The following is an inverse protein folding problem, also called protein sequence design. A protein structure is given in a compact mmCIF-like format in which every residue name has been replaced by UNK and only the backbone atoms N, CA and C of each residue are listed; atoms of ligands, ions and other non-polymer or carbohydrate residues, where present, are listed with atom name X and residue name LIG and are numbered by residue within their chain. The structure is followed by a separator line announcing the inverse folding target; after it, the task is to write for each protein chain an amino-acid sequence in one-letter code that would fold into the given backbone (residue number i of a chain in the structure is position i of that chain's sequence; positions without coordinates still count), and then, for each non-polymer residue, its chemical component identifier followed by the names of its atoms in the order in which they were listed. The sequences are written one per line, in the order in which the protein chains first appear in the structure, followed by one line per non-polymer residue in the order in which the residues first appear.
data_IF_678781749011
#
_entry.id   IF_678781749011
#
_cell.length_a   1.000
_cell.length_b   1.000
_cell.length_c   1.000
_cell.angle_alpha   90.00
_cell.angle_beta   90.00
_cell.angle_gamma   90.00
#
_symmetry.space_group_name_H-M   'P 1'
#
loop_
_entity.id
_entity.type
_entity.pdbx_description
1 polymer ?
#
# COMPACT_ATOMS: atom_id res chain seq x y z
N UNK A 1 -13.74 -5.11 11.93
CA UNK A 1 -13.70 -3.20 11.84
C UNK A 1 -12.79 -2.52 13.11
N UNK A 2 -12.74 -2.87 14.00
CA UNK A 2 -11.86 -2.71 15.43
C UNK A 2 -10.63 -2.31 15.14
N UNK A 3 -10.07 -3.99 14.63
CA UNK A 3 -8.31 -4.31 14.53
C UNK A 3 -8.14 -3.10 13.61
N UNK A 4 -9.01 -2.60 12.12
CA UNK A 4 -8.45 -1.71 11.24
C UNK A 4 -8.42 -0.16 11.96
N UNK A 5 -9.42 -0.06 12.45
CA UNK A 5 -9.09 0.95 13.15
C UNK A 5 -7.94 1.65 13.89
N UNK A 6 -7.50 0.71 15.08
CA UNK A 6 -6.59 0.70 15.63
C UNK A 6 -5.37 0.34 14.91
N UNK A 7 -5.21 -0.46 13.73
CA UNK A 7 -4.27 -0.16 13.32
C UNK A 7 -3.55 0.95 12.44
N UNK A 8 -4.96 2.04 11.91
CA UNK A 8 -4.81 3.21 11.23
C UNK A 8 -4.40 3.68 12.41
N UNK A 9 -5.17 4.31 13.82
CA UNK A 9 -4.49 5.10 14.92
C UNK A 9 -3.36 4.55 15.34
N UNK A 10 -2.56 4.08 15.48
CA UNK A 10 -0.80 3.35 15.27
C UNK A 10 -0.61 3.67 14.76
N UNK A 11 -0.68 3.77 12.98
CA UNK A 11 0.23 4.15 11.98
C UNK A 11 0.65 5.14 11.80
N UNK A 12 -1.24 6.43 12.12
CA UNK A 12 -1.13 8.00 12.42
C UNK A 12 -0.18 8.33 13.21
N UNK A 13 0.02 7.53 14.58
CA UNK A 13 0.56 7.89 15.60
C UNK A 13 2.02 7.60 15.29
N UNK A 14 2.78 6.48 14.74
CA UNK A 14 3.92 6.57 14.26
C UNK A 14 4.12 7.37 13.22
N UNK A 15 3.40 7.85 12.30
CA UNK A 15 3.72 8.89 11.23
C UNK A 15 3.91 10.25 11.71
N UNK A 16 2.99 10.36 12.63
CA UNK A 16 3.31 12.23 13.43
C UNK A 16 4.60 11.84 14.33
N UNK A 17 4.79 11.46 15.02
CA UNK A 17 5.62 11.16 16.47
C UNK A 17 7.12 10.92 16.29
N UNK A 18 7.34 9.75 15.47
CA UNK A 18 8.57 8.98 15.22
C UNK A 18 9.59 10.12 14.59
N UNK A 19 9.07 11.18 13.45
CA UNK A 19 9.89 12.08 12.85
C UNK A 19 10.03 13.26 13.61
N UNK A 20 9.29 13.75 14.56
CA UNK A 20 9.31 14.73 15.27
C UNK A 20 10.58 14.43 16.91
N UNK A 21 10.81 13.38 17.10
CA UNK A 21 11.95 12.71 17.93
C UNK A 21 13.08 12.73 17.27
N UNK A 22 13.71 11.59 16.17
CA UNK A 22 14.60 11.52 15.19
C UNK A 22 14.81 12.51 14.42
N UNK A 23 16.22 12.36 13.99
CA UNK A 23 16.78 13.72 13.02
C UNK A 23 16.08 13.20 11.73
N UNK A 24 16.21 14.11 10.86
CA UNK A 24 16.01 14.14 9.29
C UNK A 24 16.84 12.61 8.57
N UNK A 25 18.17 12.93 8.90
CA UNK A 25 18.59 11.92 8.62
C UNK A 25 18.30 10.58 9.04
N UNK A 26 18.15 10.39 10.51
CA UNK A 26 17.62 9.31 11.16
C UNK A 26 16.31 8.73 10.83
N UNK A 27 15.45 9.56 10.58
CA UNK A 27 14.47 9.20 9.94
C UNK A 27 14.15 8.66 8.63
N UNK A 28 15.34 9.02 7.62
CA UNK A 28 15.77 8.33 6.57
C UNK A 28 15.68 7.27 6.75
N UNK A 29 16.89 6.56 7.52
CA UNK A 29 17.31 5.64 7.05
C UNK A 29 16.21 4.54 7.92
N UNK A 30 15.42 5.24 8.99
CA UNK A 30 14.46 4.55 9.69
C UNK A 30 13.01 3.73 8.10
N UNK A 31 13.12 5.25 7.02
CA UNK A 31 12.09 5.06 6.20
C UNK A 31 12.41 4.38 5.01
N UNK A 32 14.07 4.10 4.73
CA UNK A 32 14.42 3.35 4.13
C UNK A 32 14.18 1.37 4.45
N UNK A 33 14.60 1.56 6.27
CA UNK A 33 14.59 0.06 6.30
C UNK A 33 12.51 -0.37 6.35
N UNK A 34 12.04 0.35 6.45
CA UNK A 34 10.33 0.32 6.00
C UNK A 34 10.06 -0.14 4.36
N UNK A 35 10.67 0.74 3.61
CA UNK A 35 11.13 0.38 2.22
C UNK A 35 11.47 -0.73 1.99
N UNK A 36 12.31 -1.31 2.26
CA UNK A 36 12.65 -2.35 2.03
C UNK A 36 11.55 -3.38 2.41
N UNK A 37 10.87 -3.71 3.20
CA UNK A 37 10.06 -4.34 4.44
C UNK A 37 9.00 -4.35 3.20
N UNK A 38 8.74 -3.14 2.54
CA UNK A 38 7.17 -2.93 1.97
C UNK A 38 7.97 -4.39 0.74
N UNK A 39 9.03 -4.42 0.46
CA UNK A 39 8.92 -5.42 -0.41
C UNK A 39 9.81 -6.70 -0.62
N UNK A 40 9.48 -7.10 0.35
CA UNK A 40 10.29 -8.59 1.07
C UNK A 40 8.94 -9.64 0.47
N UNK A 41 7.63 -9.25 0.47
CA UNK A 41 6.71 -10.26 -0.45
C UNK A 41 7.26 -10.57 -1.91
N UNK A 42 8.23 -9.98 -2.09
CA UNK A 42 8.26 -10.57 -3.46
C UNK A 42 9.11 -12.11 -3.40
N UNK A 43 9.41 -12.13 -2.53
CA UNK A 43 10.78 -13.04 -2.64
C UNK A 43 9.83 -14.26 -1.71
N UNK A 44 8.96 -14.56 -1.33
CA UNK A 44 8.14 -15.54 -1.34
C UNK A 44 7.54 -16.54 -2.52
N UNK A 45 7.95 -15.66 -3.24
CA UNK A 45 7.41 -15.92 -5.44
C UNK A 45 6.31 -16.62 -5.64
N UNK A 46 5.39 -16.22 -4.56
CA UNK A 46 3.71 -16.64 -4.63
C UNK A 46 3.34 -17.67 -3.91
N UNK A 47 4.44 -18.48 -2.97
CA UNK A 47 3.67 -19.45 -2.63
C UNK A 47 3.03 -19.08 -1.37
N UNK A 48 2.56 -18.71 -0.92
CA UNK A 48 1.60 -17.54 0.23
C UNK A 48 0.47 -17.31 -0.68
N UNK A 49 0.66 -16.34 -1.57
CA UNK A 49 -0.66 -15.99 -2.36
C UNK A 49 -1.15 -17.20 -2.98
N UNK A 50 -0.54 -18.71 -3.26
CA UNK A 50 -0.82 -20.14 -3.51
C UNK A 50 -1.31 -20.99 -2.63
N UNK A 51 -1.19 -20.50 -1.19
CA UNK A 51 -1.77 -21.24 -0.21
C UNK A 51 -3.48 -20.65 -0.14
N UNK A 52 -3.89 -19.27 -0.04
CA UNK A 52 -5.03 -18.82 -0.49
C UNK A 52 -5.88 -18.97 -1.62
N UNK A 53 -5.23 -18.99 -2.32
CA UNK A 53 -5.60 -19.30 -3.70
C UNK A 53 -6.39 -20.74 -3.64
N UNK A 54 -5.15 -22.31 -3.49
CA UNK A 54 -5.72 -23.47 -3.37
C UNK A 54 -6.85 -23.61 -2.50
N UNK A 55 -6.36 -23.42 -0.89
CA UNK A 55 -7.04 -23.93 0.27
C UNK A 55 -8.33 -22.73 0.41
N UNK A 56 -8.81 -21.61 -0.13
CA UNK A 56 -9.26 -20.89 0.47
C UNK A 56 -11.22 -21.47 0.52
N UNK A 57 -11.87 -21.47 1.19
CA UNK A 57 -12.97 -21.97 1.76
C UNK A 57 -12.83 -23.35 2.57
N UNK A 58 -11.80 -23.97 2.80
CA UNK A 58 -11.67 -24.92 3.41
C UNK A 58 -11.82 -24.47 5.04
N UNK A 59 -12.14 -26.04 5.93
CA UNK A 59 -12.32 -25.64 7.70
C UNK A 59 -10.70 -26.27 7.97
N UNK A 60 -10.09 -25.83 9.49
CA UNK A 60 -8.98 -26.31 9.71
C UNK A 60 -9.03 -27.69 9.81
N UNK A 61 -9.86 -28.24 10.15
CA UNK A 61 -10.10 -29.55 10.29
C UNK A 61 -9.93 -30.07 9.12
N UNK A 62 -10.02 -29.79 8.10
CA UNK A 62 -10.12 -30.33 6.72
C UNK A 62 -8.78 -30.49 6.39
N UNK A 63 -7.67 -29.77 7.09
CA UNK A 63 -6.19 -29.15 6.56
C UNK A 63 -5.53 -30.63 6.69
N UNK A 64 -4.55 -31.25 5.75
CA UNK A 64 -3.99 -32.01 6.05
C UNK A 64 -2.68 -31.89 6.86
N UNK A 65 -2.54 -31.84 8.04
CA UNK A 65 -1.35 -31.50 9.26
C UNK A 65 0.06 -31.96 8.59
N UNK A 66 0.02 -33.27 7.94
CA UNK A 66 1.60 -33.42 7.65
C UNK A 66 2.44 -32.52 6.45
N UNK A 67 0.81 -32.48 5.23
CA UNK A 67 1.29 -31.52 4.04
C UNK A 67 1.54 -30.19 4.67
N UNK A 68 0.67 -29.37 5.61
CA UNK A 68 1.03 -27.84 5.85
C UNK A 68 2.25 -27.79 6.93
N UNK A 69 2.57 -28.69 7.36
CA UNK A 69 4.08 -29.25 8.80
C UNK A 69 5.13 -29.05 7.43
N UNK A 70 4.71 -29.81 6.21
CA UNK A 70 5.84 -30.09 5.24
C UNK A 70 6.35 -28.71 5.33
N UNK A 71 5.30 -27.82 4.29
CA UNK A 71 5.20 -26.79 3.85
C UNK A 71 5.63 -25.51 4.39
N UNK A 72 5.35 -25.50 5.64
CA UNK A 72 5.75 -24.37 6.53
C UNK A 72 7.31 -24.35 7.02
N UNK A 73 8.09 -25.88 7.16
CA UNK A 73 9.57 -26.15 7.27
C UNK A 73 10.24 -25.05 5.99
N UNK A 74 9.58 -26.21 5.28
CA UNK A 74 10.35 -25.80 3.58
C UNK A 74 10.18 -23.91 3.32
N UNK A 75 9.11 -23.76 3.67
CA UNK A 75 9.22 -22.10 3.50
C UNK A 75 10.49 -21.58 4.70
N UNK A 76 9.95 -21.91 6.00
CA UNK A 76 11.07 -20.95 6.82
C UNK A 76 12.30 -21.29 6.30
N UNK A 77 12.83 -22.63 5.91
CA UNK A 77 14.31 -22.76 5.84
C UNK A 77 14.46 -22.28 4.65
N UNK A 78 13.83 -22.17 3.08
CA UNK A 78 13.97 -21.00 2.01
C UNK A 78 14.32 -19.96 2.42
N UNK A 79 13.46 -19.26 2.98
CA UNK A 79 13.62 -17.78 3.46
C UNK A 79 14.51 -17.39 4.46
N UNK A 80 15.44 -18.39 5.65
CA UNK A 80 16.21 -18.28 6.42
C UNK A 80 17.29 -18.20 5.66
N UNK A 81 17.40 -19.19 4.68
CA UNK A 81 18.83 -19.65 3.40
C UNK A 81 19.30 -18.14 2.61
N UNK A 82 17.63 -17.66 2.09
CA UNK A 82 18.02 -16.46 1.15
C UNK A 82 18.36 -15.29 1.73
N UNK A 83 17.69 -14.74 3.02
CA UNK A 83 18.00 -14.07 3.48
C UNK A 83 19.47 -14.10 4.48
N UNK A 84 19.28 -15.03 5.20
CA UNK A 84 21.07 -15.38 5.39
C UNK A 84 21.87 -15.34 4.38
N UNK A 85 21.86 -15.34 3.07
CA UNK A 85 22.57 -15.40 1.88
C UNK A 85 22.72 -13.88 1.83
N UNK A 86 21.54 -13.13 2.07
CA UNK A 86 21.60 -11.59 1.43
C UNK A 86 22.05 -10.83 2.73
N UNK A 87 21.88 -11.40 3.94
CA UNK A 87 22.49 -10.47 4.96
C UNK A 87 24.04 -10.87 4.77
N UNK A 88 24.84 -11.71 4.65
CA UNK A 88 26.12 -12.25 4.76
C UNK A 88 26.91 -11.22 3.12
N UNK A 89 25.97 -11.58 2.31
CA UNK A 89 26.42 -10.63 1.23
C UNK A 89 26.37 -8.91 1.27
N UNK A 90 25.54 -8.74 1.84
CA UNK A 90 25.40 -7.51 2.81
C UNK A 90 26.33 -6.99 3.30
N UNK A 91 27.12 -7.66 4.52
CA UNK A 91 28.07 -7.30 5.42
C UNK A 91 29.64 -7.44 4.73
N UNK A 92 29.68 -8.24 3.36
CA UNK A 92 30.90 -8.69 2.44
C UNK A 92 31.08 -6.94 1.74
N UNK A 93 29.63 -6.37 1.60
CA UNK A 93 30.18 -5.45 0.42
C UNK A 93 30.28 -3.80 1.14
N UNK A 94 28.94 -4.02 2.08
CA UNK A 94 29.07 -2.95 3.23
C UNK A 94 29.42 -2.69 3.71
N UNK A 95 30.98 -3.34 4.43
CA UNK A 95 31.24 -3.34 5.63
C UNK A 95 30.79 -2.94 6.62
N UNK A 96 30.90 -1.43 7.79
CA UNK A 96 30.18 -1.26 9.05
C UNK A 96 29.37 0.61 7.99
N UNK A 97 28.01 1.12 9.14
CA UNK A 97 27.32 1.93 9.34
C UNK A 97 25.58 1.45 9.33
N UNK A 98 25.50 2.62 9.23
CA UNK A 98 24.15 2.69 9.05
C UNK A 98 23.16 1.82 8.30
N UNK A 99 23.43 1.63 6.79
CA UNK A 99 23.05 1.32 5.39
C UNK A 99 22.88 -0.43 5.75
N UNK A 100 24.47 -0.67 5.86
CA UNK A 100 24.24 -2.20 6.83
C UNK A 100 23.51 -2.23 7.62
N UNK A 101 23.26 -1.61 8.71
CA UNK A 101 22.49 -2.31 10.06
C UNK A 101 21.04 -2.18 9.28
N UNK A 102 20.52 -1.52 8.59
CA UNK A 102 19.14 -1.39 7.97
C UNK A 102 19.16 -2.31 7.09
N UNK A 103 20.24 -2.78 6.48
CA UNK A 103 20.09 -4.35 5.59
C UNK A 103 20.18 -5.67 5.95
N UNK A 104 20.82 -5.41 7.35
CA UNK A 104 20.70 -6.65 8.48
C UNK A 104 19.40 -6.77 8.97
N UNK A 105 18.95 -5.47 9.12
CA UNK A 105 17.64 -5.77 10.15
C UNK A 105 16.48 -5.82 9.36
N UNK A 106 16.31 -5.72 7.68
CA UNK A 106 16.06 -6.14 6.74
C UNK A 106 15.83 -7.39 6.55
N UNK A 107 17.26 -8.41 6.83
CA UNK A 107 17.00 -9.76 6.24
C UNK A 107 16.33 -9.98 7.33
N UNK A 108 16.46 -9.76 8.90
CA UNK A 108 15.90 -10.43 9.99
C UNK A 108 14.49 -10.29 9.76
N UNK A 109 14.24 -8.99 9.50
CA UNK A 109 12.89 -8.09 9.15
C UNK A 109 11.72 -9.34 8.19
N UNK A 110 12.47 -9.64 7.04
CA UNK A 110 12.10 -9.99 5.94
C UNK A 110 11.65 -11.84 6.72
N UNK A 111 12.63 -12.65 6.89
CA UNK A 111 12.20 -13.38 7.69
C UNK A 111 11.17 -13.66 8.46
N UNK A 112 10.86 -12.67 9.32
CA UNK A 112 9.78 -12.56 10.32
C UNK A 112 7.98 -12.58 9.60
N UNK A 113 8.53 -11.59 8.55
CA UNK A 113 7.08 -10.64 8.13
C UNK A 113 6.96 -12.21 7.04
N UNK A 114 7.64 -12.99 6.46
CA UNK A 114 7.09 -14.07 5.46
C UNK A 114 6.70 -14.99 6.13
N UNK A 115 7.37 -15.26 7.17
CA UNK A 115 6.52 -16.05 8.08
C UNK A 115 5.53 -15.86 8.84
N UNK A 116 5.16 -14.94 9.58
CA UNK A 116 4.06 -14.15 9.63
C UNK A 116 3.06 -14.33 8.47
N UNK A 117 3.40 -14.01 7.70
CA UNK A 117 2.58 -13.60 6.36
C UNK A 117 1.70 -14.72 6.08
N UNK A 118 3.23 -16.24 5.76
CA UNK A 118 2.65 -17.70 5.35
C UNK A 118 1.55 -17.94 6.41
N UNK A 119 1.70 -17.91 7.75
CA UNK A 119 1.11 -18.52 8.53
C UNK A 119 -0.60 -17.84 8.83
N UNK A 120 -0.74 -16.79 8.67
CA UNK A 120 -1.74 -16.08 8.55
C UNK A 120 -2.28 -16.17 7.22
N UNK A 121 -1.85 -16.23 5.97
CA UNK A 121 -2.55 -17.03 5.02
C UNK A 121 -2.94 -18.19 5.52
N UNK A 122 -2.48 -19.45 5.44
CA UNK A 122 -3.38 -20.22 6.27
C UNK A 122 -4.29 -20.42 7.06
N UNK A 123 -4.37 -19.37 8.18
CA UNK A 123 -5.53 -18.96 8.54
C UNK A 123 -6.77 -18.59 8.24
N UNK A 124 -6.27 -17.95 7.69
CA UNK A 124 -7.25 -16.92 6.61
C UNK A 124 -7.86 -17.82 5.50
N UNK A 125 -7.35 -18.84 4.68
CA UNK A 125 -7.85 -19.37 3.70
C UNK A 125 -8.31 -20.86 4.97
N UNK A 126 -8.33 -21.29 5.94
CA UNK A 126 -8.98 -21.83 6.94
C UNK A 126 -10.36 -21.66 7.77
N UNK A 127 -10.77 -20.32 7.18
CA UNK A 127 -11.93 -19.19 7.94
C UNK A 127 -11.53 -18.86 9.43
N UNK A 128 -10.33 -19.17 9.79
CA UNK A 128 -9.90 -19.24 11.03
C UNK A 128 -9.62 -17.15 11.05
N UNK A 129 -10.44 -16.45 10.57
CA UNK A 129 -10.75 -15.05 10.53
C UNK A 129 -10.23 -14.54 11.85
N UNK A 130 -11.00 -15.01 12.75
CA UNK A 130 -11.10 -14.18 14.11
C UNK A 130 -10.14 -13.98 14.90
N UNK A 131 -8.88 -15.54 14.62
CA UNK A 131 -7.35 -15.56 14.91
C UNK A 131 -6.21 -14.31 14.25
N UNK A 132 -6.63 -14.47 12.80
CA UNK A 132 -5.91 -13.62 11.95
C UNK A 132 -6.22 -12.31 12.44
N UNK A 133 -7.59 -12.12 12.76
CA UNK A 133 -7.56 -10.25 13.19
C UNK A 133 -6.97 -9.98 14.75
N UNK A 134 -6.87 -10.89 15.37
CA UNK A 134 -6.03 -10.76 16.87
C UNK A 134 -4.46 -10.99 16.52
N UNK A 135 -4.19 -11.71 15.76
CA UNK A 135 -3.02 -11.39 15.63
C UNK A 135 -2.15 -9.83 14.85
N UNK A 136 -2.82 -9.59 14.23
CA UNK A 136 -3.28 -8.13 13.21
C UNK A 136 -3.01 -7.27 14.05
N UNK A 137 -4.14 -7.47 15.19
CA UNK A 137 -4.04 -5.82 16.44
C UNK A 137 -2.64 -6.33 17.59
N UNK A 138 -2.37 -7.83 17.57
CA UNK A 138 -1.21 -7.60 18.62
C UNK A 138 -0.24 -7.25 17.80
N UNK A 139 0.28 -7.39 16.77
CA UNK A 139 1.51 -6.58 15.78
C UNK A 139 1.21 -5.59 16.17
N UNK A 140 0.01 -4.48 15.95
CA UNK A 140 0.06 -3.49 16.29
C UNK A 140 0.04 -2.56 17.52
N UNK A 141 -0.76 -3.38 18.30
CA UNK A 141 -0.76 -3.04 19.78
C UNK A 141 0.93 -3.04 20.42
N UNK A 142 1.75 -4.08 19.64
CA UNK A 142 2.96 -4.71 20.53
C UNK A 142 3.80 -3.21 19.98
N UNK A 143 3.53 -3.09 18.50
CA UNK A 143 4.75 -1.82 18.07
C UNK A 143 4.38 -0.52 18.84
N UNK A 144 3.23 -0.28 18.92
CA UNK A 144 2.59 1.15 19.46
C UNK A 144 3.67 0.97 20.88
N UNK A 145 2.85 0.23 21.63
CA UNK A 145 3.82 -0.30 22.97
C UNK A 145 5.44 0.16 22.95
N UNK A 146 6.35 -0.73 22.06
CA UNK A 146 7.60 -0.74 21.92
C UNK A 146 7.66 0.82 21.49
N UNK A 147 6.99 1.78 20.57
CA UNK A 147 7.27 2.85 20.14
C UNK A 147 7.60 3.79 21.16
N UNK A 148 6.14 3.62 22.38
CA UNK A 148 6.03 4.77 23.25
C UNK A 148 6.81 4.59 23.78
N UNK A 149 8.13 3.04 24.31
CA UNK A 149 8.66 3.07 25.45
C UNK A 149 9.96 3.99 24.82
N UNK A 150 10.51 3.74 23.64
CA UNK A 150 11.45 4.15 22.77
C UNK A 150 11.22 5.77 23.33
N UNK A 151 10.32 6.41 22.33
CA UNK A 151 10.11 7.76 22.78
C UNK A 151 9.99 7.85 24.08
N UNK A 152 9.61 7.63 25.13
CA UNK A 152 9.66 7.84 26.35
C UNK A 152 11.04 7.53 27.59
N UNK A 153 11.73 7.03 26.77
CA UNK A 153 13.72 6.68 27.27
C UNK A 153 14.28 7.73 26.74
N UNK A 154 13.31 8.17 25.19
CA UNK A 154 13.97 9.44 25.01
C UNK A 154 15.42 8.90 23.62
N UNK A 155 14.99 7.91 23.72
CA UNK A 155 16.24 7.38 22.16
C UNK A 155 15.92 7.97 20.76
N UNK A 156 16.78 8.90 20.57
CA UNK A 156 16.59 9.42 19.17
C UNK A 156 17.61 8.67 18.12
N UNK A 157 18.11 7.65 18.06
CA UNK A 157 18.63 6.72 17.11
C UNK A 157 17.33 5.93 16.10
N UNK A 158 17.57 5.98 14.66
CA UNK A 158 16.72 5.15 14.15
C UNK A 158 16.34 3.50 14.64
N UNK A 159 17.55 3.29 15.10
CA UNK A 159 17.94 1.82 15.21
C UNK A 159 16.83 1.12 16.25
N UNK A 160 16.55 2.06 17.34
CA UNK A 160 15.58 1.73 18.09
C UNK A 160 14.03 1.44 17.64
N UNK A 161 13.77 2.15 16.76
CA UNK A 161 12.57 2.22 16.08
C UNK A 161 12.44 0.74 14.93
N UNK A 162 13.82 0.56 14.72
CA UNK A 162 13.70 -0.67 13.46
C UNK A 162 13.25 -2.20 14.31
N UNK A 163 14.76 -1.99 15.28
CA UNK A 163 14.21 -2.45 16.97
C UNK A 163 12.76 -3.15 17.58
N UNK A 164 11.99 -1.98 17.68
CA UNK A 164 10.94 -1.83 17.88
C UNK A 164 10.05 -2.93 17.04
N UNK A 165 9.48 -2.31 15.57
CA UNK A 165 9.51 -3.34 14.89
C UNK A 165 9.73 -4.59 14.62
N UNK A 166 10.38 -5.07 15.10
CA UNK A 166 11.15 -6.52 14.30
C UNK A 166 10.28 -7.13 15.69
N UNK A 167 10.92 -6.87 16.78
CA UNK A 167 10.26 -7.12 18.23
C UNK A 167 8.37 -7.26 18.07
N UNK A 168 7.96 -6.27 17.09
CA UNK A 168 6.38 -6.56 16.94
C UNK A 168 6.19 -7.80 16.25
N UNK A 169 7.32 -8.05 15.01
CA UNK A 169 6.95 -9.17 14.08
C UNK A 169 7.38 -10.28 15.14
N UNK A 170 8.31 -10.59 15.59
CA UNK A 170 8.65 -11.53 16.65
C UNK A 170 8.00 -11.96 17.45
N UNK A 171 6.96 -10.85 18.42
CA UNK A 171 5.91 -11.47 19.11
C UNK A 171 4.59 -11.76 18.99
N UNK A 172 4.37 -11.41 17.45
CA UNK A 172 3.21 -12.10 16.27
C UNK A 172 4.01 -13.28 15.27
N UNK A 173 4.74 -13.73 15.62
CA UNK A 173 4.81 -14.70 14.82
C UNK A 173 5.43 -15.86 16.39
N UNK A 174 5.74 -15.82 17.33
CA UNK A 174 5.46 -16.42 18.54
C UNK A 174 3.67 -16.70 18.59
N UNK A 175 3.25 -15.99 18.43
CA UNK A 175 1.69 -16.13 18.76
C UNK A 175 0.86 -16.45 17.39
N UNK A 176 1.52 -16.61 16.29
CA UNK A 176 0.88 -17.46 15.07
C UNK A 176 1.56 -18.59 15.31
N UNK A 177 2.56 -19.02 15.75
CA UNK A 177 3.34 -20.55 15.76
C UNK A 177 2.47 -21.38 16.73
N UNK A 178 1.78 -20.32 17.83
CA UNK A 178 0.99 -20.98 18.56
C UNK A 178 -0.41 -21.67 18.29
N UNK A 179 -0.83 -20.63 17.69
CA UNK A 179 -2.15 -21.02 16.71
C UNK A 179 -2.24 -21.67 15.86
N UNK A 180 -1.39 -22.07 15.45
CA UNK A 180 -0.89 -23.21 14.51
C UNK A 180 0.11 -24.11 14.78
N UNK A 181 0.04 -24.46 15.80
CA UNK A 181 1.53 -25.42 16.60
C UNK A 181 0.81 -26.64 16.08
N UNK A 182 -0.42 -27.28 16.06
CA UNK A 182 -1.01 -28.71 15.58
C UNK A 182 -0.72 -29.35 13.89
N UNK A 183 -0.30 -27.66 13.46
CA UNK A 183 0.23 -28.14 11.78
C UNK A 183 1.88 -28.21 11.73
N UNK A 184 2.10 -27.05 12.81
CA UNK A 184 4.25 -26.97 13.12
C UNK A 184 4.34 -28.66 13.48
N UNK A 185 3.95 -28.45 14.66
CA UNK A 185 4.48 -29.91 15.30
C UNK A 185 3.76 -31.40 14.45
N UNK A 186 3.24 -30.90 13.47
CA UNK A 186 3.27 -32.17 12.44
C UNK A 186 4.15 -32.68 12.23
N UNK A 187 4.08 -34.10 11.94
CA UNK A 187 5.26 -35.13 10.90
C UNK A 187 4.81 -34.57 9.71
N UNK A 188 6.34 -33.88 8.99
CA UNK A 188 5.92 -33.48 7.83
C UNK A 188 5.99 -34.80 6.69
N UNK A 189 5.25 -34.66 5.93
CA UNK A 189 5.15 -35.72 4.45
C UNK A 189 6.38 -36.23 3.63
N UNK A 190 7.02 -36.49 2.97
CA UNK A 190 7.46 -36.99 2.34
C UNK A 190 8.39 -35.54 1.79
N UNK A 191 9.81 -35.58 1.41
CA UNK A 191 10.29 -34.05 0.63
C UNK A 191 9.26 -34.12 -0.86
N UNK A 192 9.46 -35.30 -1.18
CA UNK A 192 9.33 -35.35 -2.84
C UNK A 192 7.45 -34.67 -2.81
N UNK A 193 6.71 -34.96 -2.10
CA UNK A 193 5.07 -34.58 -1.58
C UNK A 193 5.50 -33.45 -1.07
N UNK A 194 6.09 -33.01 -0.74
CA UNK A 194 6.21 -31.61 -0.33
C UNK A 194 6.88 -30.67 -0.91
N UNK A 195 7.72 -30.91 -1.77
CA UNK A 195 8.21 -30.50 -3.45
C UNK A 195 7.39 -30.12 -4.26
N UNK A 196 6.35 -31.21 -4.44
CA UNK A 196 5.37 -31.00 -5.63
C UNK A 196 4.28 -30.19 -5.08
N UNK A 197 3.80 -30.31 -3.77
CA UNK A 197 2.57 -29.20 -3.36
C UNK A 197 3.16 -27.56 -3.27
N UNK A 198 4.48 -27.47 -2.65
CA UNK A 198 4.87 -26.21 -2.80
C UNK A 198 4.70 -25.33 -4.69
N UNK A 199 5.29 -26.69 -5.29
CA UNK A 199 5.47 -25.58 -6.51
C UNK A 199 4.06 -25.85 -7.33
N UNK A 200 3.07 -26.33 -6.81
CA UNK A 200 1.66 -25.97 -7.20
C UNK A 200 1.38 -24.59 -6.36
N UNK A 201 1.41 -24.78 -5.35
CA UNK A 201 1.48 -23.24 -4.72
C UNK A 201 1.99 -21.98 -5.61
N UNK A 202 3.01 -22.38 -5.64
CA UNK A 202 3.96 -21.50 -6.62
C UNK A 202 3.72 -21.12 -7.54
N UNK A 203 3.32 -22.50 -8.73
CA UNK A 203 2.74 -22.17 -10.14
C UNK A 203 1.17 -21.27 -10.09
N UNK A 204 0.33 -21.46 -8.81
CA UNK A 204 -1.11 -20.48 -8.69
C UNK A 204 -0.57 -19.22 -8.54
N UNK A 205 0.49 -18.81 -7.67
CA UNK A 205 0.21 -17.86 -7.25
C UNK A 205 0.79 -16.61 -8.08
N UNK A 206 2.20 -16.90 -8.41
CA UNK A 206 3.03 -16.39 -8.99
C UNK A 206 2.40 -15.24 -9.82
N UNK A 207 1.22 -15.83 -10.41
CA UNK A 207 0.77 -14.58 -11.17
C UNK A 207 -0.08 -13.29 -10.55
N UNK A 208 -0.64 -13.15 -9.23
CA UNK A 208 -0.99 -12.75 -8.37
C UNK A 208 -0.01 -11.79 -7.94
N UNK A 209 1.09 -12.62 -7.47
CA UNK A 209 2.34 -12.10 -6.87
C UNK A 209 2.79 -10.73 -7.76
N UNK A 210 3.34 -11.18 -9.05
CA UNK A 210 3.53 -10.54 -10.07
C UNK A 210 2.85 -9.13 -10.62
N UNK A 211 2.11 -8.99 -10.16
CA UNK A 211 0.80 -8.37 -10.61
C UNK A 211 1.05 -7.09 -9.58
N UNK A 212 1.30 -7.47 -8.33
CA UNK A 212 1.06 -6.58 -7.06
C UNK A 212 2.66 -6.04 -7.11
N UNK A 213 3.76 -7.14 -7.12
CA UNK A 213 5.05 -6.34 -7.89
C UNK A 213 5.28 -5.18 -8.21
N UNK A 214 4.53 -5.23 -9.59
CA UNK A 214 4.69 -4.29 -10.83
C UNK A 214 3.74 -3.13 -10.38
N UNK A 215 2.74 -2.81 -9.61
CA UNK A 215 1.75 -2.17 -8.89
C UNK A 215 2.75 -1.32 -7.79
N UNK A 216 3.53 -2.10 -7.18
CA UNK A 216 4.18 -1.57 -5.76
C UNK A 216 5.56 -0.78 -6.48
N UNK A 217 6.23 -1.61 -7.25
CA UNK A 217 7.50 -1.40 -7.75
C UNK A 217 7.31 0.13 -8.71
N UNK A 218 5.94 0.50 -9.17
CA UNK A 218 5.78 1.97 -9.72
C UNK A 218 6.13 3.30 -8.88
N UNK A 219 5.81 3.39 -7.76
CA UNK A 219 6.51 4.23 -6.74
C UNK A 219 7.87 4.07 -6.15
N UNK A 220 8.06 2.47 -6.09
CA UNK A 220 9.51 2.68 -5.62
C UNK A 220 10.82 2.59 -6.40
N UNK A 221 10.94 2.29 -7.45
CA UNK A 221 11.89 3.26 -8.35
C UNK A 221 12.19 4.12 -8.33
N UNK A 222 11.41 5.17 -8.60
CA UNK A 222 11.12 6.27 -8.40
C UNK A 222 12.12 6.86 -7.15
N UNK A 223 11.27 6.25 -5.93
CA UNK A 223 11.75 6.31 -4.81
C UNK A 223 13.55 5.89 -4.17
N UNK A 224 13.78 4.91 -4.78
CA UNK A 224 15.15 4.51 -4.50
C UNK A 224 16.08 5.27 -5.42
N UNK A 225 15.77 5.75 -6.68
CA UNK A 225 16.44 6.86 -7.30
C UNK A 225 16.52 8.21 -6.83
N UNK A 226 15.63 8.92 -5.96
CA UNK A 226 15.29 9.88 -5.20
C UNK A 226 16.74 9.47 -4.06
N UNK A 227 16.66 8.41 -3.08
CA UNK A 227 18.09 8.43 -2.38
C UNK A 227 19.08 8.15 -3.22
N UNK A 228 19.08 7.48 -4.40
CA UNK A 228 20.31 7.22 -5.24
C UNK A 228 21.20 8.62 -4.97
N UNK A 229 20.20 9.83 -5.42
CA UNK A 229 20.91 10.96 -6.47
C UNK A 229 20.67 11.86 -5.09
N UNK A 230 20.12 12.17 -4.27
CA UNK A 230 19.63 13.08 -3.42
C UNK A 230 20.15 12.44 -1.68
N UNK A 231 20.15 11.41 -1.83
CA UNK A 231 20.68 10.74 -0.14
C UNK A 231 19.34 10.47 0.51
N UNK A 232 19.91 10.28 1.89
CA UNK A 232 18.93 9.37 3.06
C UNK A 232 17.96 10.40 3.25
N UNK A 233 18.29 11.58 3.64
CA UNK A 233 17.39 13.20 4.16
C UNK A 233 16.59 13.09 2.85
N UNK A 234 16.81 13.73 1.69
CA UNK A 234 15.86 13.77 0.60
C UNK A 234 15.04 12.63 0.42
N UNK A 235 15.45 11.23 0.99
CA UNK A 235 14.30 10.01 0.37
C UNK A 235 13.16 10.30 2.01
N UNK A 236 13.86 10.34 2.96
CA UNK A 236 13.12 10.15 4.34
C UNK A 236 12.24 11.50 4.30
N UNK A 237 12.35 12.80 3.67
CA UNK A 237 11.34 13.88 3.54
C UNK A 237 10.32 13.23 2.57
N UNK A 238 10.61 12.99 1.10
CA UNK A 238 9.20 12.59 0.52
C UNK A 238 8.68 11.68 0.96
N UNK A 239 9.26 10.49 1.64
CA UNK A 239 9.05 9.49 2.51
C UNK A 239 7.99 9.60 3.36
N UNK A 240 8.07 11.12 4.03
CA UNK A 240 7.36 11.67 5.04
C UNK A 240 5.98 12.06 4.21
N UNK A 241 6.56 12.61 3.51
CA UNK A 241 4.78 13.57 2.51
C UNK A 241 4.13 12.14 1.89
N UNK A 242 4.89 11.33 1.27
CA UNK A 242 4.03 9.92 0.88
C UNK A 242 2.95 9.08 2.36
N UNK A 243 4.26 9.28 3.73
CA UNK A 243 3.43 8.74 4.69
C UNK A 243 2.25 9.97 5.21
N UNK A 244 2.10 11.18 4.90
CA UNK A 244 1.14 11.75 5.14
C UNK A 244 0.00 11.43 4.57
N UNK A 245 0.29 11.80 3.11
CA UNK A 245 -0.93 11.16 1.78
C UNK A 245 -1.05 9.88 2.18
N UNK A 246 -0.69 9.40 2.71
CA UNK A 246 -1.16 7.78 2.85
C UNK A 246 -2.74 7.55 4.17
N UNK A 247 -2.24 8.71 4.93
CA UNK A 247 -3.20 8.92 5.66
C UNK A 247 -4.75 8.93 5.03
N UNK A 248 -5.03 9.61 4.19
CA UNK A 248 -6.45 9.73 3.02
C UNK A 248 -6.80 8.33 2.33
N UNK A 249 -5.06 7.39 2.21
CA UNK A 249 -5.67 6.50 1.52
C UNK A 249 -6.58 5.55 2.97
N UNK A 250 -6.95 5.54 4.22
CA UNK A 250 -7.35 4.71 5.03
C UNK A 250 -8.55 5.28 4.90
N UNK A 251 -8.85 5.99 4.61
CA UNK A 251 -10.49 6.51 4.77
C UNK A 251 -11.21 6.08 3.35
N UNK A 252 -10.17 5.83 2.09
CA UNK A 252 -10.58 5.65 1.21
C UNK A 252 -10.94 3.96 1.11
N UNK A 253 -9.72 3.45 2.05
CA UNK A 253 -9.96 2.05 1.72
C UNK A 253 -11.37 1.49 2.75
N UNK A 254 -11.44 2.00 4.02
CA UNK A 254 -12.15 1.88 4.99
C UNK A 254 -13.82 2.25 4.16
N UNK A 255 -13.91 2.78 2.74
CA UNK A 255 -15.21 2.49 1.66
C UNK A 255 -14.98 1.60 1.17
N UNK A 256 -14.26 0.91 0.81
CA UNK A 256 -13.42 -0.16 -0.22
C UNK A 256 -14.08 -1.20 0.59
N UNK A 257 -13.84 -1.31 1.67
CA UNK A 257 -14.68 -2.78 2.15
C UNK A 257 -16.17 -2.73 2.49
N UNK A 258 -16.53 -1.82 2.37
CA UNK A 258 -18.47 -1.46 2.27
C UNK A 258 -18.84 -2.30 1.03
N UNK A 259 -17.69 -1.93 -0.08
CA UNK A 259 -18.08 -1.78 -1.43
C UNK A 259 -18.26 -3.31 -1.87
N UNK A 260 -17.36 -3.45 -1.79
CA UNK A 260 -16.60 -5.44 -2.13
C UNK A 260 -17.65 -6.22 -2.10
N UNK A 261 -18.10 -6.64 -0.03
CA UNK A 261 -19.65 -7.65 -0.21
C UNK A 261 -20.88 -6.93 -1.32
N UNK A 262 -20.99 -5.64 -1.27
CA UNK A 262 -21.86 -4.97 -1.77
C UNK A 262 -22.21 -5.86 -3.61
N UNK A 263 -20.86 -5.54 -3.67
CA UNK A 263 -20.80 -5.96 -5.48
C UNK A 263 -20.88 -7.59 -5.56
N UNK A 264 -20.19 -8.50 -4.65
CA UNK A 264 -20.20 -9.45 -4.71
C UNK A 264 -21.43 -10.52 -5.05
N UNK A 265 -22.60 -9.57 -4.58
CA UNK A 265 -23.99 -9.97 -3.76
C UNK A 265 -24.81 -9.69 -5.44
N UNK A 266 -24.35 -8.75 -6.24
CA UNK A 266 -24.86 -8.12 -6.71
C UNK A 266 -24.69 -9.52 -8.85
N UNK A 267 -25.61 -8.76 -9.33
CA UNK A 267 -25.90 -9.21 -10.95
C UNK A 267 -24.43 -9.44 -11.66
N UNK A 268 -24.39 -9.64 -12.70
CA UNK A 268 -23.62 -8.46 -13.60
C UNK A 268 -23.97 -7.69 -14.13
N UNK A 269 -25.33 -7.28 -14.64
CA UNK A 269 -26.14 -6.21 -15.41
C UNK A 269 -25.86 -5.09 -14.40
N UNK A 270 -25.73 -4.84 -12.70
CA UNK A 270 -25.65 -4.07 -12.55
C UNK A 270 -24.20 -3.47 -11.75
N UNK A 271 -23.16 -4.41 -12.07
CA UNK A 271 -22.11 -3.84 -12.07
C UNK A 271 -21.66 -2.69 -13.00
N UNK A 272 -22.33 -2.52 -13.98
CA UNK A 272 -22.27 -1.30 -14.87
C UNK A 272 -23.31 0.04 -14.65
N UNK A 273 -23.93 -0.03 -13.64
CA UNK A 273 -24.88 1.10 -13.00
C UNK A 273 -24.29 1.98 -11.77
N UNK A 274 -23.34 0.64 -10.93
CA UNK A 274 -22.75 1.06 -9.77
C UNK A 274 -21.40 1.32 -9.80
N UNK A 275 -20.30 1.31 -11.20
CA UNK A 275 -19.13 1.47 -11.51
C UNK A 275 -18.91 2.89 -11.40
N UNK A 276 -19.78 3.53 -12.26
CA UNK A 276 -19.47 5.28 -12.78
C UNK A 276 -20.18 6.15 -11.81
N UNK A 277 -21.34 5.92 -11.23
CA UNK A 277 -21.66 6.90 -9.72
C UNK A 277 -20.49 6.41 -8.90
N UNK A 278 -19.85 5.39 -8.46
CA UNK A 278 -19.21 5.34 -7.02
C UNK A 278 -17.62 5.63 -8.03
N UNK A 279 -17.07 5.60 -9.23
CA UNK A 279 -15.68 6.62 -9.86
C UNK A 279 -16.33 7.96 -9.46
N UNK A 280 -16.86 8.93 -9.79
CA UNK A 280 -17.74 9.91 -9.34
C UNK A 280 -17.47 10.46 -8.15
N UNK A 281 -18.05 9.64 -7.25
CA UNK A 281 -18.10 10.50 -6.18
C UNK A 281 -16.59 10.22 -5.40
N UNK A 282 -15.87 8.89 -5.67
CA UNK A 282 -14.29 8.76 -5.17
C UNK A 282 -13.74 9.93 -6.00
N UNK A 283 -14.00 10.11 -7.05
CA UNK A 283 -13.27 11.27 -7.79
C UNK A 283 -13.58 12.70 -6.65
N UNK A 284 -14.53 13.32 -6.71
CA UNK A 284 -14.85 14.44 -6.23
C UNK A 284 -14.52 14.61 -4.59
N UNK A 285 -14.55 13.21 -3.74
CA UNK A 285 -14.46 13.53 -2.43
C UNK A 285 -12.89 13.71 -2.51
N UNK A 286 -11.83 13.07 -3.57
CA UNK A 286 -10.28 13.58 -3.12
C UNK A 286 -9.93 14.74 -3.53
N UNK A 287 -11.04 15.10 -4.83
CA UNK A 287 -10.74 16.53 -5.56
C UNK A 287 -10.78 17.27 -4.19
N UNK A 288 -11.69 17.23 -3.51
CA UNK A 288 -12.50 18.30 -2.62
C UNK A 288 -11.24 18.14 -1.27
N UNK A 289 -10.53 17.05 -1.25
CA UNK A 289 -9.42 17.13 0.10
C UNK A 289 -8.72 17.78 -0.13
N UNK A 290 -8.24 18.21 -1.61
CA UNK A 290 -6.93 18.64 -2.09
C UNK A 290 -7.11 20.15 -1.86
N UNK A 291 -8.10 21.00 -0.98
CA UNK A 291 -9.18 22.31 -0.76
C UNK A 291 -8.16 22.36 0.64
N UNK A 292 -7.88 21.36 1.36
CA UNK A 292 -7.36 21.65 2.59
C UNK A 292 -5.79 20.94 2.97
N UNK A 293 -5.08 20.56 1.61
CA UNK A 293 -3.62 20.94 1.48
C UNK A 293 -2.87 21.52 2.33
N UNK A 294 -3.20 22.96 2.04
CA UNK A 294 -2.50 24.05 2.33
C UNK A 294 -2.33 24.40 4.18
N UNK A 295 -3.97 24.48 4.61
CA UNK A 295 -3.87 24.00 6.20
C UNK A 295 -3.30 22.85 6.58
N UNK A 296 -3.51 21.75 6.10
CA UNK A 296 -2.71 20.48 6.53
C UNK A 296 -1.26 20.47 6.24
N UNK A 297 -0.78 21.46 5.26
CA UNK A 297 1.01 21.69 4.79
C UNK A 297 1.15 22.78 6.44
N UNK A 298 0.22 23.75 6.46
CA UNK A 298 0.95 24.41 7.68
C UNK A 298 0.90 23.83 9.33
N UNK A 299 -0.41 22.47 9.30
CA UNK A 299 -0.50 22.01 10.53
C UNK A 299 0.52 21.49 10.64
N UNK A 300 1.49 20.32 9.59
CA UNK A 300 2.55 19.88 9.61
C UNK A 300 4.14 20.71 9.74
N UNK A 301 3.96 21.85 9.45
CA UNK A 301 5.20 22.61 9.23
C UNK A 301 5.40 22.99 10.62
N UNK A 302 4.13 23.19 11.02
CA UNK A 302 4.22 23.76 13.06
C UNK A 302 4.32 22.82 13.89
N UNK A 303 4.20 21.38 13.42
CA UNK A 303 4.67 20.11 14.15
C UNK A 303 6.09 19.71 13.84
N UNK A 304 6.22 19.49 12.18
CA UNK A 304 7.28 19.02 12.45
C UNK A 304 8.32 19.98 11.25
N UNK A 305 9.07 21.06 11.99
CA UNK A 305 9.63 22.47 11.41
C UNK A 305 10.91 22.00 10.94
N UNK A 306 11.55 20.65 11.15
CA UNK A 306 12.78 20.07 10.20
C UNK A 306 12.37 19.53 9.19
N UNK A 307 11.06 19.27 8.47
CA UNK A 307 10.49 18.64 7.24
C UNK A 307 10.02 20.20 6.51
N UNK A 308 9.61 21.26 6.69
CA UNK A 308 8.78 22.59 6.69
C UNK A 308 9.43 22.51 4.67
N UNK A 309 10.85 22.80 4.30
CA UNK A 309 11.36 22.88 3.39
C UNK A 309 10.83 21.72 2.16
N UNK A 310 10.39 20.99 2.70
CA UNK A 310 9.99 20.08 2.01
C UNK A 310 8.45 19.80 1.57
N UNK A 311 7.73 20.45 2.24
CA UNK A 311 6.61 20.40 1.95
C UNK A 311 6.20 21.61 0.53
N UNK A 312 7.18 21.97 0.43
CA UNK A 312 6.85 22.45 -1.38
C UNK A 312 6.44 21.63 -2.49
N UNK A 313 6.57 20.17 -2.40
CA UNK A 313 6.98 19.04 -2.52
C UNK A 313 5.13 18.14 -2.89
N UNK A 314 4.50 18.82 -1.32
CA UNK A 314 3.50 17.93 -1.23
C UNK A 314 2.33 18.10 -2.19
N UNK A 315 2.10 19.79 -2.86
CA UNK A 315 0.96 19.70 -4.17
C UNK A 315 1.59 18.85 -5.17
N UNK A 316 2.81 18.02 -5.12
CA UNK A 316 2.94 17.11 -6.55
C UNK A 316 2.68 15.86 -6.18
N UNK A 317 2.96 15.36 -4.52
CA UNK A 317 2.26 14.41 -4.24
C UNK A 317 1.32 13.89 -3.97
N UNK A 318 0.28 14.58 -3.56
CA UNK A 318 -1.19 14.75 -3.35
C UNK A 318 -1.90 14.32 -4.40
N UNK A 319 -2.08 13.97 -5.54
CA UNK A 319 -2.37 13.73 -6.96
C UNK A 319 -1.93 12.13 -6.72
N UNK A 320 -1.29 11.12 -6.09
CA UNK A 320 -0.80 10.20 -6.07
C UNK A 320 -1.95 9.06 -5.32
N UNK A 321 -2.39 9.90 -4.32
CA UNK A 321 -3.94 9.81 -3.73
C UNK A 321 -5.10 9.43 -4.30
N UNK A 322 -5.99 10.21 -5.25
CA UNK A 322 -6.21 10.48 -6.40
C UNK A 322 -6.67 9.23 -7.12
N UNK A 323 -5.16 8.77 -8.09
CA UNK A 323 -4.97 7.81 -8.99
C UNK A 323 -4.58 6.40 -9.04
N UNK A 324 -3.87 6.31 -6.83
CA UNK A 324 -3.83 4.93 -6.95
C UNK A 324 -5.19 4.38 -6.35
N UNK A 325 -6.08 5.39 -5.32
CA UNK A 325 -7.37 5.17 -4.83
C UNK A 325 -8.38 4.64 -5.99
N UNK A 326 -8.37 5.38 -7.18
CA UNK A 326 -8.94 5.03 -8.27
C UNK A 326 -8.95 3.40 -8.32
N UNK A 327 -7.83 2.86 -8.80
CA UNK A 327 -7.20 1.78 -9.05
C UNK A 327 -7.41 0.66 -8.19
N UNK A 328 -7.17 0.98 -6.37
CA UNK A 328 -7.21 -0.18 -5.86
C UNK A 328 -8.19 -0.39 -4.94
N UNK A 329 -9.06 0.71 -5.35
CA UNK A 329 -10.76 0.58 -4.74
C UNK A 329 -11.78 0.21 -5.56
N UNK A 330 -11.75 0.49 -6.72
CA UNK A 330 -12.78 0.51 -8.07
C UNK A 330 -12.05 -0.52 -9.04
N UNK A 331 -11.57 0.33 -10.24
CA UNK A 331 -10.77 -0.75 -10.88
C UNK A 331 -10.17 -2.07 -10.99
N UNK A 332 -9.23 -2.01 -10.09
CA UNK A 332 -8.56 -3.37 -9.77
C UNK A 332 -9.72 -3.98 -9.08
N UNK A 333 -10.75 -3.78 -7.96
CA UNK A 333 -11.40 -4.58 -7.25
C UNK A 333 -12.48 -5.05 -8.60
N UNK A 334 -12.38 -4.39 -9.58
CA UNK A 334 -14.04 -5.07 -10.45
C UNK A 334 -13.16 -6.21 -11.64
N UNK A 335 -11.85 -6.05 -11.81
CA UNK A 335 -10.89 -6.72 -12.73
C UNK A 335 -10.64 -7.80 -12.08
N UNK A 336 -10.37 -7.70 -10.60
CA UNK A 336 -10.42 -9.03 -9.84
C UNK A 336 -11.55 -10.03 -9.54
N UNK A 337 -13.10 -9.11 -9.61
CA UNK A 337 -14.16 -9.83 -9.64
C UNK A 337 -14.06 -10.91 -11.35
N UNK A 338 -14.43 -9.49 -11.84
CA UNK A 338 -14.34 -10.39 -13.56
C UNK A 338 -13.62 -11.19 -13.93
N UNK A 339 -12.57 -11.48 -13.02
CA UNK A 339 -10.94 -12.74 -13.43
C UNK A 339 -10.18 -12.22 -14.51
N UNK A 340 -9.88 -10.92 -14.34
CA UNK A 340 -8.98 -10.19 -15.83
C UNK A 340 -7.44 -9.54 -14.97
N UNK A 341 -6.99 -10.79 -13.99
CA UNK A 341 -5.72 -10.76 -13.52
C UNK A 341 -4.87 -10.70 -14.63
N UNK A 342 -4.62 -10.76 -15.52
CA UNK A 342 -3.78 -10.52 -17.16
C UNK A 342 -3.60 -9.17 -17.61
N UNK A 343 -5.01 -8.27 -17.59
CA UNK A 343 -5.71 -7.04 -17.70
C UNK A 343 -4.40 -6.21 -16.54
N UNK A 344 -5.10 -6.65 -15.42
CA UNK A 344 -4.13 -5.92 -14.06
C UNK A 344 -2.68 -5.92 -14.65
N UNK A 345 -2.38 -7.29 -14.64
CA UNK A 345 -0.83 -7.33 -14.66
C UNK A 345 -0.17 -6.74 -16.04
N UNK A 346 -1.15 -6.59 -16.83
CA UNK A 346 -0.28 -5.66 -18.36
C UNK A 346 -0.66 -4.27 -17.70
N UNK A 347 -1.48 -3.69 -17.05
CA UNK A 347 -1.65 -2.10 -16.61
C UNK A 347 -0.29 -1.58 -15.86
N UNK A 348 0.03 -2.71 -14.92
CA UNK A 348 0.98 -2.55 -13.80
C UNK A 348 2.48 -2.64 -14.28
N UNK A 349 2.52 -2.95 -15.58
CA UNK A 349 3.87 -3.56 -16.32
C UNK A 349 4.11 -2.02 -16.81
N UNK A 350 3.16 -1.48 -18.04
CA UNK A 350 3.31 -1.09 -18.33
C UNK A 350 3.51 0.93 -18.22
N UNK A 351 2.47 0.96 -16.57
CA UNK A 351 2.93 1.54 -15.65
C UNK A 351 4.41 2.02 -15.31
N UNK A 352 5.03 0.49 -14.95
CA UNK A 352 6.56 0.31 -14.41
C UNK A 352 7.26 1.00 -15.82
N UNK A 353 6.73 0.79 -16.76
CA UNK A 353 7.20 0.96 -17.59
C UNK A 353 7.57 2.74 -17.84
N UNK A 354 6.90 3.10 -17.95
CA UNK A 354 6.62 4.42 -17.93
C UNK A 354 7.28 5.68 -16.61
N UNK A 355 6.85 4.65 -15.51
CA UNK A 355 8.13 5.22 -14.11
C UNK A 355 9.59 4.98 -14.11
N UNK A 356 9.67 4.46 -15.01
CA UNK A 356 11.35 4.06 -15.44
C UNK A 356 11.68 4.71 -16.44
N UNK A 357 10.84 5.33 -17.42
CA UNK A 357 11.44 6.10 -18.37
C UNK A 357 11.78 7.56 -17.62
N UNK A 358 10.24 7.59 -17.04
CA UNK A 358 10.00 9.16 -16.09
C UNK A 358 11.22 9.16 -14.92
N UNK A 359 11.60 8.10 -14.14
CA UNK A 359 12.83 7.88 -13.44
C UNK A 359 14.14 8.16 -14.31
N UNK A 360 14.46 7.83 -15.44
CA UNK A 360 15.72 8.21 -16.54
C UNK A 360 15.76 9.19 -16.86
N UNK A 361 14.53 9.98 -16.94
CA UNK A 361 14.46 11.53 -17.75
C UNK A 361 14.93 12.70 -16.10
N UNK A 362 14.12 12.81 -15.14
CA UNK A 362 14.24 13.18 -14.16
C UNK A 362 15.25 13.09 -13.01
N UNK A 363 16.24 12.03 -13.29
CA UNK A 363 17.26 11.94 -12.55
C UNK A 363 18.40 11.96 -13.03
N UNK A 364 18.73 11.09 -13.98
CA UNK A 364 20.23 11.41 -14.75
C UNK A 364 20.17 12.06 -15.72
N UNK A 365 19.29 12.93 -16.60
CA UNK A 365 19.79 13.95 -17.77
C UNK A 365 19.24 14.92 -16.90
N UNK A 366 17.80 15.67 -16.09
CA UNK A 366 17.91 16.32 -15.91
C UNK A 366 18.23 16.97 -14.23
N UNK A 367 18.88 15.86 -13.98
CA UNK A 367 18.78 16.12 -12.10
C UNK A 367 17.54 17.02 -11.46
N UNK A 368 16.82 16.66 -11.68
CA UNK A 368 15.56 17.75 -10.95
C UNK A 368 14.61 16.77 -10.12
N UNK A 369 14.78 17.04 -8.56
CA UNK A 369 13.64 16.15 -7.80
C UNK A 369 12.69 16.44 -7.62
N UNK A 370 11.64 17.80 -8.56
CA UNK A 370 10.13 18.32 -8.35
C UNK A 370 9.88 17.73 -9.52
N UNK A 371 10.64 17.00 -10.50
CA UNK A 371 10.02 16.20 -11.82
C UNK A 371 10.48 14.78 -11.24
N UNK A 372 11.25 14.32 -10.60
CA UNK A 372 11.25 12.93 -10.07
C UNK A 372 10.04 12.80 -8.96
N UNK A 373 9.93 13.59 -8.77
CA UNK A 373 8.45 13.42 -7.19
C UNK A 373 7.29 13.95 -8.59
N UNK A 374 7.25 13.98 -9.31
CA UNK A 374 5.77 14.38 -10.43
C UNK A 374 6.18 13.55 -11.53
N UNK A 375 7.19 12.37 -11.35
CA UNK A 375 6.74 11.17 -11.55
C UNK A 375 5.60 10.25 -11.06
N UNK A 376 6.00 10.77 -9.74
CA UNK A 376 5.14 9.62 -9.13
C UNK A 376 3.82 9.22 -9.28
N UNK A 377 2.95 10.59 -9.75
CA UNK A 377 0.95 10.81 -10.04
C UNK A 377 1.15 11.13 -11.12
N UNK A 378 1.74 11.03 -12.27
CA UNK A 378 2.06 11.16 -13.68
C UNK A 378 1.91 9.53 -14.15
N UNK A 379 3.04 8.15 -13.77
CA UNK A 379 3.02 7.20 -13.89
C UNK A 379 1.79 6.24 -12.79
N UNK A 380 1.03 7.14 -12.02
CA UNK A 380 0.01 6.37 -11.57
C UNK A 380 -1.34 6.49 -12.67
N UNK A 381 -1.46 8.14 -12.81
CA UNK A 381 -2.29 8.61 -13.85
C UNK A 381 -2.39 7.59 -15.29
N UNK A 382 -1.34 7.47 -15.88
CA UNK A 382 -1.10 6.37 -16.97
C UNK A 382 -1.45 4.97 -16.29
N UNK A 383 -1.28 4.50 -15.48
CA UNK A 383 -2.05 2.95 -14.68
C UNK A 383 -3.42 2.48 -14.80
N UNK A 384 -3.82 3.99 -14.20
CA UNK A 384 -5.51 4.59 -14.23
C UNK A 384 -5.92 4.04 -15.33
N UNK A 385 -5.47 5.06 -15.73
CA UNK A 385 -6.12 5.24 -17.47
C UNK A 385 -6.33 4.05 -18.12
N UNK A 386 -4.89 3.21 -18.28
CA UNK A 386 -5.13 2.01 -18.63
C UNK A 386 -5.54 1.10 -18.72
N UNK A 387 -5.82 0.95 -17.16
CA UNK A 387 -6.78 -0.26 -16.74
C UNK A 387 -8.20 0.26 -16.56
N UNK A 388 -8.47 1.56 -16.58
CA UNK A 388 -10.16 1.98 -16.40
C UNK A 388 -10.32 1.95 -17.99
N UNK A 389 -9.59 2.06 -19.01
CA UNK A 389 -10.01 1.48 -20.57
C UNK A 389 -10.36 0.57 -20.99
N UNK A 390 -9.54 -0.19 -20.16
CA UNK A 390 -9.54 -2.05 -20.71
C UNK A 390 -11.04 -2.28 -19.48
N UNK A 391 -11.38 -1.82 -18.18
CA UNK A 391 -12.34 -2.13 -17.72
C UNK A 391 -13.95 -1.66 -18.31
N UNK A 392 -13.82 -0.06 -18.48
CA UNK A 392 -14.79 0.47 -19.71
C UNK A 392 -15.34 -0.21 -20.50
N UNK A 393 -14.43 -0.57 -21.05
CA UNK A 393 -14.84 -1.15 -22.81
C UNK A 393 -15.66 -2.93 -22.58
N UNK A 394 -15.66 -3.26 -21.18
CA UNK A 394 -16.11 -4.17 -20.95
C UNK A 394 -17.44 -3.94 -20.17
N UNK A 395 -17.54 -2.74 -19.52
CA UNK A 395 -18.53 -2.61 -19.03
C UNK A 395 -19.63 -1.37 -19.50
N UNK A 396 -19.00 -0.90 -21.17
CA UNK A 396 -19.85 -0.14 -22.05
C UNK A 396 -19.95 1.15 -21.38
N UNK A 397 -18.86 1.50 -20.37
CA UNK A 397 -19.36 2.88 -19.81
C UNK A 397 -18.29 3.85 -20.74
N UNK A 398 -18.83 5.22 -20.80
CA UNK A 398 -17.56 6.08 -20.69
C UNK A 398 -16.79 6.86 -19.46
N UNK A 399 -15.86 6.76 -19.09
CA UNK A 399 -15.05 7.18 -18.09
C UNK A 399 -13.93 8.37 -18.30
N UNK A 400 -13.76 8.69 -19.76
CA UNK A 400 -13.18 9.69 -20.37
C UNK A 400 -13.05 11.07 -19.53
N UNK A 401 -14.64 11.04 -19.33
CA UNK A 401 -14.75 12.24 -18.96
C UNK A 401 -14.38 12.84 -17.64
N UNK A 402 -14.53 11.70 -16.44
CA UNK A 402 -13.95 11.71 -15.24
C UNK A 402 -12.27 11.51 -15.13
N UNK A 403 -11.69 10.86 -15.94
CA UNK A 403 -10.43 10.51 -16.24
C UNK A 403 -9.62 12.21 -16.29
N UNK A 404 -10.70 12.88 -17.00
CA UNK A 404 -10.13 14.14 -17.99
C UNK A 404 -10.02 15.31 -16.63
N UNK A 405 -11.21 15.47 -15.92
CA UNK A 405 -11.29 16.23 -14.78
C UNK A 405 -10.17 15.32 -13.87
N UNK A 406 -9.83 14.60 -13.41
CA UNK A 406 -9.04 14.02 -12.38
C UNK A 406 -7.78 14.82 -13.22
N UNK A 407 -7.32 14.46 -13.86
CA UNK A 407 -5.85 15.69 -14.68
C UNK A 407 -6.00 16.57 -15.08
N UNK A 408 -7.13 17.32 -15.02
CA UNK A 408 -7.23 18.88 -15.13
C UNK A 408 -7.16 19.35 -13.93
N UNK A 409 -7.75 18.82 -12.69
CA UNK A 409 -7.99 19.29 -11.82
C UNK A 409 -6.53 19.00 -11.34
N UNK A 410 -6.02 18.29 -10.80
CA UNK A 410 -4.52 17.77 -10.26
C UNK A 410 -3.44 18.99 -11.39
N UNK A 411 -3.46 19.19 -12.12
CA UNK A 411 -3.08 20.21 -12.77
C UNK A 411 -2.85 21.51 -12.48
N UNK A 412 -4.42 21.16 -12.50
CA UNK A 412 -4.62 23.32 -11.90
C UNK A 412 -4.18 23.23 -9.92
N UNK A 413 -4.69 21.93 -9.42
CA UNK A 413 -4.17 21.94 -8.01
C UNK A 413 -2.38 22.31 -7.78
N UNK A 414 -1.81 21.73 -8.89
CA UNK A 414 -0.56 22.11 -8.58
C UNK A 414 0.19 23.05 -9.22
N UNK A 415 -0.53 23.58 -10.38
CA UNK A 415 -0.37 25.08 -10.72
C UNK A 415 -0.71 26.23 -9.50
N UNK A 416 -1.70 26.10 -9.61
CA UNK A 416 -2.10 26.97 -8.31
C UNK A 416 -1.51 27.10 -6.95
N UNK A 417 -0.89 25.28 -6.47
CA UNK A 417 0.02 25.27 -5.00
C UNK A 417 1.22 26.04 -5.17
N UNK A 418 1.87 25.63 -6.40
CA UNK A 418 3.11 26.41 -6.60
C UNK A 418 3.74 27.96 -7.06
N UNK A 419 2.25 28.33 -7.72
CA UNK A 419 2.55 29.59 -8.74
C UNK A 419 2.15 30.43 -7.67
N UNK A 420 0.83 30.33 -6.97
CA UNK A 420 0.54 31.21 -5.95
C UNK A 420 0.19 31.21 -4.56
N UNK A 421 0.49 29.96 -4.05
CA UNK A 421 0.65 29.18 -2.90
C UNK A 421 -0.07 29.56 -2.01
N UNK A 422 -0.21 29.24 -0.70
CA UNK A 422 -0.79 29.84 0.64
C UNK A 422 -2.39 29.57 0.63
N UNK A 423 -3.12 29.97 1.51
CA UNK A 423 -4.19 30.43 1.54
C UNK A 423 -5.41 30.44 0.20
N UNK A 424 -4.64 31.71 -0.46
CA UNK A 424 -5.78 31.52 -1.93
C UNK A 424 -5.24 31.07 -2.58
N UNK A 425 -4.02 30.08 -2.84
CA UNK A 425 -3.99 29.09 -3.73
C UNK A 425 -5.16 28.21 -3.71
N UNK A 426 -5.50 27.54 -2.03
CA UNK A 426 -6.45 26.75 -1.73
C UNK A 426 -7.48 27.61 -2.12
N UNK A 427 -8.09 28.53 -1.91
CA UNK A 427 -9.18 29.15 -2.26
C UNK A 427 -9.57 29.23 -3.92
N UNK A 428 -8.88 29.03 -5.03
CA UNK A 428 -8.85 29.40 -6.04
C UNK A 428 -8.72 28.47 -6.77
N UNK A 429 -8.44 27.33 -5.95
CA UNK A 429 -8.68 26.02 -6.80
C UNK A 429 -10.18 25.42 -5.89
N UNK A 430 -10.73 25.84 -4.78
CA UNK A 430 -12.13 25.55 -4.40
C UNK A 430 -12.56 25.99 -5.50
N UNK A 431 -12.73 27.51 -5.93
CA UNK A 431 -13.91 28.15 -6.97
C UNK A 431 -13.42 27.61 -8.26
N UNK A 432 -12.41 27.36 -8.40
CA UNK A 432 -11.81 26.27 -9.57
C UNK A 432 -13.27 24.49 -9.68
N UNK A 433 -12.89 24.08 -8.99
CA UNK A 433 -13.52 22.92 -8.63
C UNK A 433 -14.99 23.25 -8.41
N UNK A 434 -15.70 24.32 -7.95
CA UNK A 434 -16.83 24.76 -7.74
C UNK A 434 -17.21 25.09 -8.97
N UNK A 435 -16.65 25.57 -10.28
CA UNK A 435 -16.91 25.78 -11.64
C UNK A 435 -16.59 24.82 -12.44
N UNK A 436 -15.79 23.98 -12.23
CA UNK A 436 -15.70 22.34 -12.97
C UNK A 436 -17.13 21.50 -12.24
N UNK A 437 -16.94 21.24 -10.97
CA UNK A 437 -18.72 21.11 -10.79
C UNK A 437 -19.98 21.25 -11.48
N UNK A 438 -20.29 22.48 -11.58
CA UNK A 438 -21.45 23.21 -12.26
C UNK A 438 -21.17 22.75 -13.62
N UNK A 439 -20.18 22.76 -14.02
CA UNK A 439 -19.63 22.45 -15.77
C UNK A 439 -20.27 21.22 -15.81
N UNK A 440 -19.59 19.90 -15.03
CA UNK A 440 -19.87 18.41 -14.87
C UNK A 440 -21.34 18.45 -15.26
N UNK A 441 -22.13 19.16 -14.15
CA UNK A 441 -23.17 18.74 -13.18
C UNK A 441 -24.36 18.08 -14.09
N UNK A 442 -24.56 18.56 -15.93
CA UNK A 442 -25.53 17.96 -16.42
C UNK A 442 -24.94 16.67 -16.83
N UNK A 443 -23.70 16.62 -17.14
CA UNK A 443 -23.33 15.06 -17.46
C UNK A 443 -23.26 13.91 -15.99
N UNK A 444 -23.05 14.48 -15.21
CA UNK A 444 -23.11 13.68 -13.52
C UNK A 444 -24.25 13.39 -13.25
N UNK A 445 -25.16 14.17 -12.81
CA UNK A 445 -26.11 14.12 -12.16
C UNK A 445 -27.61 13.48 -12.82
N UNK A 446 -27.10 13.32 -14.35
CA UNK A 446 -28.69 12.02 -14.72
C UNK A 446 -28.29 10.83 -14.01
N UNK A 447 -27.52 10.75 -13.20
CA UNK A 447 -27.78 8.90 -12.20
C UNK A 447 -27.76 9.60 -10.69
N UNK A 448 -28.78 9.19 -10.09
CA UNK A 448 -28.68 9.64 -8.75
C UNK A 448 -27.94 9.00 -7.80
N UNK A 449 -27.41 9.70 -7.00
CA UNK A 449 -25.81 9.20 -5.86
C UNK A 449 -26.66 7.79 -5.56
N UNK A 450 -26.17 6.80 -6.07
CA UNK A 450 -26.44 5.55 -5.75
C UNK A 450 -25.91 5.10 -4.44
N UNK A 451 -24.55 5.48 -3.95
CA UNK A 451 -24.28 5.23 -2.46
C UNK A 451 -25.06 5.62 -1.91
N UNK A 452 -25.55 7.30 -1.42
CA UNK A 452 -26.37 7.43 -0.89
C UNK A 452 -27.94 6.79 -0.18
N UNK A 453 -28.16 6.09 -1.63
CA UNK A 453 -29.68 5.70 -1.61
C UNK A 453 -29.25 4.24 -1.41
N UNK A 454 -27.82 3.25 -1.41
CA UNK A 454 -27.52 2.48 -0.95
C UNK A 454 -27.40 2.40 0.50
N UNK A 455 -26.99 3.27 1.22
CA UNK A 455 -26.89 3.31 2.63
C UNK A 455 -28.48 3.63 3.06
N UNK A 456 -29.05 4.53 2.50
CA UNK A 456 -30.48 4.24 2.69
C UNK A 456 -31.37 3.10 2.82
N UNK A 457 -31.56 2.42 1.53
CA UNK A 457 -31.94 1.38 1.71
C UNK A 457 -31.39 -0.04 3.04
N UNK A 458 -30.32 0.19 3.11
CA UNK A 458 -30.11 -1.08 4.24
C UNK A 458 -30.33 -0.76 5.29
N UNK A 459 -31.48 0.78 5.74
CA UNK A 459 -31.88 1.14 7.46
C UNK A 459 -33.55 0.19 7.22
N UNK A 460 -34.26 -0.15 6.14
CA UNK A 460 -35.84 0.04 5.88
C UNK A 460 -35.74 -1.67 5.48
N UNK A 461 -34.79 -2.30 5.90
CA UNK A 461 -34.82 -3.77 5.71
C UNK A 461 -34.08 -4.75 7.17
N UNK A 462 -34.24 -3.73 7.86
CA UNK A 462 -34.32 -4.89 9.32
C UNK A 462 -35.58 -4.41 9.76
#
# INVERSE_FOLDING_TARGET
MAANLTSFLVGVAVILLVPKVIGVEEYGYFQLFLFFIGYVGFFHFGWADGIILRYAGKTWESLSRPRFSGQIHAFLFFEIALWGLFALASWLYFGQGARLFVLLSTAVGAVLVLANTFLRFILQAANRIKVYAFLVLLERLVYLVCVLSVLFFGARDFRFFIVAYLTAQGATLIGALWFCRDLVLARPETARAVFRESAECIRVGIKLMLANVASILILGIIRIGIERAWGIAVFGKISLLLSVVSILFVFVNAASLALLPALRREEHERFRTLYFPSRITLTWVLLISFVFAYPASRLVALWLPAYADSLVYLPLVLPVCLFESSVSLLTGTYLKILRREKDFLIGNTAALLVSTVFLVISIPVLHNLALAVLAMPASLAVRSWFLEKRLAARLDVNVMPVFATEVLASVAFIGLSLGVGGFTGSILYAVFLLIAFLISRKTFWKTPLPFLSFLAHKRFKR
#
